data_IF_426386261185
#
_entry.id   IF_426386261185
#
_cell.length_a   1.000
_cell.length_b   1.000
_cell.length_c   1.000
_cell.angle_alpha   90.00
_cell.angle_beta   90.00
_cell.angle_gamma   90.00
#
_symmetry.space_group_name_H-M   'P 1'
#
loop_
_entity.id
_entity.type
_entity.pdbx_description
1 polymer ?
#
# COMPACT_ATOMS: atom_id res chain seq x y z
N UNK A 1 -8.95 26.69 2.00
CA UNK A 1 -7.98 25.93 1.81
C UNK A 1 -8.38 25.30 0.20
N UNK A 2 -7.70 25.96 -0.60
CA UNK A 2 -7.71 25.89 -2.08
C UNK A 2 -7.55 24.58 -2.12
N UNK A 3 -8.39 23.79 -2.81
CA UNK A 3 -8.33 22.61 -3.36
C UNK A 3 -7.93 22.17 -5.12
N UNK A 4 -7.03 23.36 -4.93
CA UNK A 4 -6.06 23.70 -6.39
C UNK A 4 -4.86 22.66 -6.12
N UNK A 5 -4.24 22.82 -4.66
CA UNK A 5 -2.90 22.44 -4.49
C UNK A 5 -3.61 20.85 -4.94
N UNK A 6 -4.46 19.88 -4.26
CA UNK A 6 -4.77 18.73 -4.22
C UNK A 6 -4.93 18.32 -5.82
N UNK A 7 -6.22 19.13 -6.58
CA UNK A 7 -5.92 18.90 -8.09
C UNK A 7 -4.75 18.68 -8.50
N UNK A 8 -3.85 19.57 -8.17
CA UNK A 8 -2.31 19.61 -8.97
C UNK A 8 -1.28 17.96 -8.57
N UNK A 9 -2.32 18.03 -7.28
CA UNK A 9 -1.28 16.54 -6.74
C UNK A 9 -2.01 15.42 -7.75
N UNK A 10 -3.09 15.38 -7.71
CA UNK A 10 -3.58 14.50 -8.67
C UNK A 10 -3.20 14.58 -10.30
N UNK A 11 -3.24 15.41 -10.87
CA UNK A 11 -2.80 15.22 -12.23
C UNK A 11 -1.66 14.82 -12.62
N UNK A 12 -0.57 15.53 -11.34
CA UNK A 12 0.35 14.87 -11.44
C UNK A 12 0.63 13.24 -11.17
N UNK A 13 -0.07 12.51 -10.33
CA UNK A 13 -0.56 11.33 -10.15
C UNK A 13 -1.05 10.52 -11.19
N UNK A 14 -1.82 10.83 -12.13
CA UNK A 14 -2.96 10.01 -13.09
C UNK A 14 -1.75 9.25 -14.01
N UNK A 15 -0.69 10.09 -14.57
CA UNK A 15 0.14 9.39 -15.90
C UNK A 15 1.16 7.90 -14.83
N UNK A 16 1.32 7.89 -13.72
CA UNK A 16 2.11 7.31 -12.99
C UNK A 16 1.61 5.98 -13.08
N UNK A 17 2.45 4.90 -13.80
CA UNK A 17 2.47 3.36 -14.12
C UNK A 17 3.05 2.34 -12.88
N UNK A 18 2.25 1.77 -11.64
CA UNK A 18 3.44 1.25 -10.89
C UNK A 18 3.87 -0.16 -11.38
N UNK A 19 4.95 -0.62 -11.44
CA UNK A 19 5.08 -2.04 -12.01
C UNK A 19 4.75 -3.43 -10.56
N UNK A 20 4.61 -4.24 -11.02
CA UNK A 20 3.91 -5.30 -10.49
C UNK A 20 4.72 -5.28 -9.09
N UNK A 21 5.76 -5.01 -8.81
CA UNK A 21 6.28 -5.22 -7.90
C UNK A 21 6.46 -4.10 -6.74
N UNK A 22 5.62 -2.53 -7.10
CA UNK A 22 5.65 -1.54 -6.78
C UNK A 22 3.83 -2.21 -6.42
N UNK A 23 3.42 -2.13 -6.85
CA UNK A 23 1.89 -2.31 -6.70
C UNK A 23 2.19 -3.46 -5.77
N UNK A 24 2.72 -4.35 -5.12
CA UNK A 24 2.51 -5.64 -4.22
C UNK A 24 3.02 -4.79 -3.14
N UNK A 25 3.93 -4.13 -3.04
CA UNK A 25 4.80 -3.10 -2.23
C UNK A 25 3.24 -2.91 -1.30
N UNK A 26 2.89 -1.93 -2.60
CA UNK A 26 2.00 -1.17 -1.58
C UNK A 26 -0.09 -2.01 -1.26
N UNK A 27 0.32 -3.29 -1.33
CA UNK A 27 -0.64 -3.77 -1.15
C UNK A 27 -0.53 -4.33 0.33
N UNK A 28 1.13 -4.62 0.57
CA UNK A 28 1.36 -4.86 1.90
C UNK A 28 1.25 -4.04 3.05
N UNK A 29 1.81 -3.18 2.16
CA UNK A 29 1.92 -1.33 3.43
C UNK A 29 0.28 -1.17 3.56
N UNK A 30 -0.64 -1.33 2.80
CA UNK A 30 -1.76 -1.19 3.05
C UNK A 30 -2.52 -2.05 4.15
N UNK A 31 -2.12 -3.06 3.99
CA UNK A 31 -2.50 -4.41 5.00
C UNK A 31 -1.64 -3.85 5.74
N UNK A 32 -0.37 -4.17 6.26
CA UNK A 32 -0.08 -3.70 7.44
C UNK A 32 -0.35 -2.11 8.08
N UNK A 33 -0.90 -1.46 7.03
CA UNK A 33 -1.32 -0.33 7.82
C UNK A 33 -2.69 -0.30 8.48
N UNK A 34 -4.02 -1.08 7.70
CA UNK A 34 -4.76 -0.95 8.01
C UNK A 34 -4.90 -2.26 9.54
N UNK A 35 -3.54 -3.08 9.57
CA UNK A 35 -4.18 -4.17 10.93
C UNK A 35 -3.22 -4.22 11.85
N UNK A 36 -2.30 -3.47 11.97
CA UNK A 36 -1.20 -2.73 12.94
C UNK A 36 -1.79 -1.44 13.99
N UNK A 37 -2.64 -0.95 13.06
CA UNK A 37 -3.74 0.66 13.81
C UNK A 37 -4.88 -0.65 14.71
N UNK A 38 -5.38 -1.22 14.34
CA UNK A 38 -6.12 -2.54 15.42
C UNK A 38 -5.26 -3.23 16.26
N UNK A 39 -4.07 -4.08 16.09
CA UNK A 39 -3.44 -4.48 16.60
C UNK A 39 -2.00 -4.68 16.71
N UNK A 40 -1.34 -3.94 17.40
CA UNK A 40 0.36 -3.98 17.68
C UNK A 40 1.24 -5.11 17.69
N UNK A 41 0.54 -6.50 18.09
CA UNK A 41 1.48 -7.44 17.84
C UNK A 41 1.62 -7.82 16.10
N UNK A 42 0.42 -7.34 15.16
CA UNK A 42 0.96 -7.80 13.46
C UNK A 42 1.62 -6.81 13.61
N UNK A 43 3.00 -7.32 13.05
CA UNK A 43 4.14 -6.82 12.39
C UNK A 43 4.36 -6.48 10.86
N UNK A 44 5.45 -6.47 10.13
CA UNK A 44 5.74 -6.19 8.81
C UNK A 44 5.92 -7.18 8.05
N UNK A 45 7.11 -8.28 8.91
CA UNK A 45 7.13 -9.35 8.97
C UNK A 45 6.26 -9.84 8.51
N UNK A 46 5.12 -10.56 9.27
CA UNK A 46 3.80 -11.13 9.47
C UNK A 46 3.20 -10.90 8.22
N UNK A 47 3.20 -9.90 7.95
CA UNK A 47 2.25 -8.97 6.30
C UNK A 47 2.72 -9.90 5.50
N UNK A 48 4.65 -9.73 5.63
CA UNK A 48 5.26 -10.29 4.31
C UNK A 48 4.91 -11.44 4.01
N UNK A 49 5.24 -12.64 5.22
CA UNK A 49 4.56 -13.60 4.87
C UNK A 49 3.20 -14.13 4.89
N UNK A 50 2.21 -14.09 5.34
CA UNK A 50 1.04 -14.19 4.55
C UNK A 50 0.81 -14.04 3.67
N UNK A 51 1.41 -12.51 2.70
CA UNK A 51 1.13 -11.89 1.27
C UNK A 51 2.35 -12.94 0.18
N UNK A 52 3.32 -13.89 0.88
CA UNK A 52 4.20 -14.62 -0.25
C UNK A 52 3.59 -16.23 -0.14
N UNK A 53 2.67 -16.48 1.26
CA UNK A 53 1.71 -18.18 0.88
C UNK A 53 0.70 -17.55 0.27
N UNK A 54 -0.16 -16.65 0.30
CA UNK A 54 -1.35 -16.06 -1.00
C UNK A 54 -0.63 -16.28 -2.48
N UNK A 55 0.69 -16.09 -2.91
CA UNK A 55 0.44 -16.31 -4.34
C UNK A 55 1.62 -17.69 -4.52
N UNK A 56 1.29 -18.65 -3.51
CA UNK A 56 1.80 -19.90 -3.31
C UNK A 56 0.43 -20.78 -3.80
N UNK A 57 -0.80 -20.36 -3.58
CA UNK A 57 -1.82 -21.37 -3.75
C UNK A 57 -2.79 -21.18 -5.61
#
# INVERSE_FOLDING_TARGET
MSDDSLSKLIEMAKPVRMTAEQKEEQRRSFAYGNTAIENTRITRELVDQVADEDKSG
#
